data_IF_975868635948
#
_entry.id   IF_975868635948
#
_cell.length_a   1.000
_cell.length_b   1.000
_cell.length_c   1.000
_cell.angle_alpha   90.00
_cell.angle_beta   90.00
_cell.angle_gamma   90.00
#
_symmetry.space_group_name_H-M   'P 1'
#
loop_
_entity.id
_entity.type
_entity.pdbx_description
1 polymer ?
#
# COMPACT_ATOMS: atom_id res chain seq x y z
N UNK A 1 -8.41 10.56 20.51
CA UNK A 1 -7.93 11.79 19.71
C UNK A 1 -8.31 11.76 17.69
N UNK A 2 -8.62 12.40 17.68
CA UNK A 2 -9.49 12.51 16.26
C UNK A 2 -8.95 13.56 15.25
N UNK A 3 -9.54 13.59 14.03
CA UNK A 3 -8.97 14.69 12.99
C UNK A 3 -9.39 16.32 14.10
N UNK A 4 -10.71 16.80 14.54
CA UNK A 4 -10.64 18.16 14.58
C UNK A 4 -9.54 18.59 15.52
N UNK A 5 -8.48 17.62 16.40
CA UNK A 5 -7.84 18.25 17.17
C UNK A 5 -6.33 18.41 16.44
N UNK A 6 -6.43 18.14 15.16
CA UNK A 6 -5.38 18.79 14.17
C UNK A 6 -5.27 19.10 13.18
N UNK A 7 -7.06 18.99 13.08
CA UNK A 7 -7.23 20.61 11.82
C UNK A 7 -6.89 21.84 12.01
N UNK A 8 -7.19 22.90 11.46
CA UNK A 8 -6.89 24.44 11.52
C UNK A 8 -8.51 25.25 11.73
N UNK A 9 -8.81 26.01 12.63
CA UNK A 9 -9.85 26.15 12.78
C UNK A 9 -10.70 26.33 11.96
N UNK A 10 -11.74 25.40 11.50
CA UNK A 10 -13.31 25.96 10.93
C UNK A 10 -13.07 24.95 9.74
N UNK A 11 -12.03 23.67 9.18
CA UNK A 11 -11.81 22.99 8.65
C UNK A 11 -12.69 21.78 8.85
N UNK A 12 -13.23 21.17 8.52
CA UNK A 12 -14.34 20.18 8.67
C UNK A 12 -13.16 18.99 7.38
N UNK A 13 -13.38 17.56 7.59
CA UNK A 13 -13.08 16.49 7.04
C UNK A 13 -14.19 16.30 6.76
N UNK A 14 -14.20 15.82 4.81
CA UNK A 14 -15.19 15.30 4.42
C UNK A 14 -15.18 13.63 4.06
N UNK A 15 -15.83 13.37 5.01
CA UNK A 15 -16.02 11.95 5.19
C UNK A 15 -16.56 11.05 4.27
N UNK A 16 -17.11 11.56 3.28
CA UNK A 16 -17.80 10.77 1.96
C UNK A 16 -16.48 10.52 0.99
N UNK A 17 -15.48 11.34 1.20
CA UNK A 17 -13.84 11.46 0.78
C UNK A 17 -13.10 10.78 1.59
N UNK A 18 -13.41 9.23 2.26
CA UNK A 18 -12.46 9.00 2.97
C UNK A 18 -11.82 7.41 2.58
N UNK A 19 -10.02 7.60 2.61
CA UNK A 19 -9.48 6.64 2.51
C UNK A 19 -8.76 5.65 3.19
N UNK A 20 -8.36 4.23 3.32
CA UNK A 20 -7.68 3.98 4.03
C UNK A 20 -6.45 3.90 3.33
N UNK A 21 -5.14 4.04 4.41
CA UNK A 21 -3.99 3.61 3.76
C UNK A 21 -3.15 2.99 5.15
N UNK A 22 -2.38 1.92 4.35
CA UNK A 22 -1.32 1.64 5.10
C UNK A 22 -0.08 0.54 5.00
N UNK A 23 1.01 0.66 5.91
CA UNK A 23 2.23 0.04 5.59
C UNK A 23 1.95 -1.17 6.38
N UNK A 24 2.88 -2.24 5.03
CA UNK A 24 3.36 -4.05 6.24
C UNK A 24 2.17 -4.42 6.66
N UNK A 25 2.10 -4.35 7.78
CA UNK A 25 0.91 -4.98 8.72
C UNK A 25 -0.11 -4.13 8.86
N UNK A 26 0.30 -2.44 9.14
CA UNK A 26 -0.61 -1.70 8.81
C UNK A 26 -1.71 -1.69 7.40
N UNK A 27 -1.15 -2.12 6.51
CA UNK A 27 -1.80 -2.46 5.13
C UNK A 27 -3.05 -3.80 5.61
N UNK A 28 -2.20 -4.59 5.96
CA UNK A 28 -3.09 -5.41 6.67
C UNK A 28 -4.19 -5.23 7.46
N UNK A 29 -4.24 -4.23 7.87
CA UNK A 29 -4.77 -3.40 9.11
C UNK A 29 -6.22 -2.95 8.35
N UNK A 30 -5.75 -1.79 7.02
CA UNK A 30 -6.45 -1.09 6.47
C UNK A 30 -7.68 -2.14 5.41
N UNK A 31 -6.52 -3.27 5.00
CA UNK A 31 -8.22 -4.48 4.46
C UNK A 31 -9.10 -4.74 5.47
N UNK A 32 -8.26 -5.23 6.37
CA UNK A 32 -9.20 -5.93 7.67
C UNK A 32 -10.48 -5.10 7.89
N UNK A 33 -10.10 -3.61 8.52
CA UNK A 33 -11.37 -2.69 8.33
C UNK A 33 -11.88 -2.44 7.41
N UNK A 34 -11.45 -2.55 6.14
CA UNK A 34 -12.96 -2.13 5.09
C UNK A 34 -13.44 -3.36 4.65
N UNK A 35 -12.80 -4.25 5.09
CA UNK A 35 -13.37 -6.28 4.16
C UNK A 35 -14.57 -6.27 5.80
N UNK A 36 -14.73 -5.05 6.65
CA UNK A 36 -15.88 -5.42 7.96
C UNK A 36 -14.89 -5.94 9.38
N UNK A 37 -14.27 -6.69 9.48
CA UNK A 37 -13.82 -7.24 10.19
C UNK A 37 -13.49 -6.60 11.78
N UNK A 38 -13.84 -4.86 11.48
CA UNK A 38 -13.89 -4.46 12.96
C UNK A 38 -15.24 -3.60 12.78
N UNK A 39 -15.89 -2.68 14.15
CA UNK A 39 -17.21 -2.18 13.40
C UNK A 39 -16.44 -0.81 13.04
N UNK A 40 -17.26 -0.06 12.31
CA UNK A 40 -16.54 1.29 11.77
C UNK A 40 -18.00 2.10 11.98
N UNK A 41 -18.05 3.40 11.78
CA UNK A 41 -19.15 4.51 11.82
C UNK A 41 -19.12 5.09 10.35
N UNK A 42 -18.27 4.59 9.55
CA UNK A 42 -17.50 5.91 8.47
C UNK A 42 -17.49 4.96 7.36
N UNK A 43 -18.00 5.50 5.89
CA UNK A 43 -17.66 3.95 5.10
C UNK A 43 -16.51 4.82 3.94
N UNK A 44 -15.55 3.55 3.68
CA UNK A 44 -14.33 3.93 3.12
C UNK A 44 -14.73 3.64 1.23
N UNK A 45 -13.98 4.89 0.39
CA UNK A 45 -14.27 5.56 -0.71
C UNK A 45 -13.01 4.79 -1.33
N UNK A 46 -11.80 4.69 -0.75
CA UNK A 46 -10.95 3.90 -1.48
C UNK A 46 -9.84 2.90 0.06
N UNK A 47 -9.05 2.11 -0.80
CA UNK A 47 -8.00 1.62 -0.11
C UNK A 47 -6.41 1.77 -0.82
N UNK A 48 -5.23 1.65 -0.49
CA UNK A 48 -3.85 1.86 -0.46
C UNK A 48 -3.08 1.00 0.52
N UNK A 49 -2.77 0.16 0.00
CA UNK A 49 -1.78 -0.94 0.37
C UNK A 49 -0.09 -0.59 0.23
N UNK A 50 0.47 -0.35 1.32
CA UNK A 50 2.01 0.30 1.17
C UNK A 50 2.69 -1.17 1.32
N UNK A 51 3.11 -2.28 0.32
CA UNK A 51 4.31 -3.02 0.85
C UNK A 51 3.13 -4.10 1.95
N UNK A 52 1.50 -4.41 1.94
CA UNK A 52 1.18 -4.60 2.70
C UNK A 52 1.35 -6.67 2.90
N UNK A 53 1.63 -7.07 3.90
CA UNK A 53 2.14 -8.29 4.52
C UNK A 53 0.73 -8.75 5.73
N UNK A 54 1.36 -10.12 5.76
CA UNK A 54 0.19 -11.18 6.70
C UNK A 54 1.19 -11.55 6.95
N UNK A 55 0.77 -12.16 9.01
CA UNK A 55 2.34 -12.57 9.61
C UNK A 55 2.13 -14.21 9.19
N UNK A 56 3.11 -14.80 8.90
CA UNK A 56 3.33 -16.65 8.88
C UNK A 56 1.77 -17.53 9.62
N UNK A 57 1.90 -16.44 11.37
CA UNK A 57 1.17 -16.89 12.17
C UNK A 57 -0.63 -17.24 11.95
N UNK A 58 -0.46 -16.32 10.67
CA UNK A 58 -2.31 -15.69 10.39
C UNK A 58 -2.76 -15.25 11.56
N UNK A 59 -2.89 -14.54 12.46
CA UNK A 59 -3.44 -14.51 13.43
C UNK A 59 -4.85 -13.64 13.16
N UNK A 60 -5.55 -13.65 13.77
CA UNK A 60 -7.20 -13.20 13.63
C UNK A 60 -7.04 -11.46 13.40
N UNK A 61 -7.69 -10.84 12.44
CA UNK A 61 -8.62 -11.41 11.02
C UNK A 61 -7.55 -12.12 10.08
N UNK A 62 -8.46 -13.51 9.50
CA UNK A 62 -7.79 -14.02 8.59
C UNK A 62 -8.24 -13.52 6.87
N UNK A 63 -8.20 -12.15 6.84
CA UNK A 63 -8.13 -11.58 5.79
C UNK A 63 -7.51 -12.14 4.30
N UNK A 64 -6.73 -12.53 3.91
CA UNK A 64 -6.75 -13.22 2.68
C UNK A 64 -6.72 -14.90 2.76
N UNK A 65 -7.20 -15.37 1.73
CA UNK A 65 -7.99 -16.05 1.49
C UNK A 65 -7.67 -17.10 0.55
N UNK A 66 -6.50 -16.63 -0.70
CA UNK A 66 -5.50 -17.26 -1.36
C UNK A 66 -6.50 -17.48 -2.71
N UNK A 67 -8.00 -17.19 -3.07
CA UNK A 67 -8.73 -17.08 -4.33
C UNK A 67 -8.88 -15.73 -4.77
N UNK A 68 -8.52 -15.80 -6.01
CA UNK A 68 -8.19 -14.56 -6.79
C UNK A 68 -9.58 -13.74 -6.42
N UNK A 69 -9.67 -12.50 -6.56
CA UNK A 69 -10.48 -11.69 -6.68
C UNK A 69 -11.88 -12.12 -6.12
N UNK A 70 -11.64 -12.84 -4.46
CA UNK A 70 -12.51 -12.60 -3.46
C UNK A 70 -12.68 -11.82 -2.57
N UNK A 71 -11.93 -10.69 -2.65
CA UNK A 71 -11.61 -9.35 -1.14
C UNK A 71 -13.44 -8.83 -1.97
N UNK A 72 -14.24 -8.17 -0.93
CA UNK A 72 -15.86 -8.36 -1.13
C UNK A 72 -15.76 -6.80 -1.03
N UNK A 73 -14.78 -6.13 -1.75
CA UNK A 73 -14.93 -4.44 -2.01
C UNK A 73 -15.07 -3.89 -3.08
N UNK A 74 -16.14 -3.02 -2.74
CA UNK A 74 -16.76 -2.34 -4.02
C UNK A 74 -15.95 -1.02 -4.18
N UNK A 75 -14.88 -0.92 -3.89
CA UNK A 75 -14.09 0.20 -3.74
C UNK A 75 -12.63 0.34 -4.56
N UNK A 76 -11.98 1.38 -5.23
CA UNK A 76 -10.75 1.30 -5.83
C UNK A 76 -9.57 0.56 -4.95
N UNK A 77 -8.54 0.37 -5.41
CA UNK A 77 -7.85 -0.37 -4.73
C UNK A 77 -6.52 -0.23 -5.24
N UNK A 78 -5.17 0.63 -4.54
CA UNK A 78 -4.13 0.64 -5.10
C UNK A 78 -3.40 -0.26 -4.18
N UNK A 79 -2.35 -1.23 -4.69
CA UNK A 79 -1.05 -1.37 -4.19
C UNK A 79 -0.06 -1.18 -4.86
N UNK A 80 1.66 -0.83 -3.65
CA UNK A 80 2.86 -0.35 -3.83
C UNK A 80 3.11 -1.13 -3.50
N UNK A 81 3.80 -2.56 -3.75
CA UNK A 81 5.15 -3.70 -3.53
C UNK A 81 6.23 -3.25 -3.66
N UNK A 82 7.15 -4.35 -2.67
CA UNK A 82 8.68 -4.03 -2.82
C UNK A 82 9.22 -5.18 -3.77
N UNK A 83 10.12 -5.21 -4.25
CA UNK A 83 10.72 -6.36 -4.97
C UNK A 83 11.79 -6.90 -4.20
N UNK A 84 12.36 -6.40 -3.05
CA UNK A 84 12.98 -6.93 -2.32
C UNK A 84 12.75 -7.61 -0.47
N UNK A 85 11.17 -6.94 -0.67
CA UNK A 85 10.62 -7.35 1.04
C UNK A 85 10.58 -8.53 1.17
N UNK A 86 10.76 -9.89 0.02
CA UNK A 86 10.97 -11.23 0.12
C UNK A 86 12.02 -11.89 0.22
N UNK A 87 13.01 -10.94 0.56
CA UNK A 87 14.63 -11.69 0.57
C UNK A 87 14.66 -11.19 1.72
N UNK A 88 15.20 -12.63 2.60
CA UNK A 88 15.96 -12.32 3.98
C UNK A 88 17.38 -11.14 3.81
N UNK A 89 17.18 -10.75 5.12
CA UNK A 89 18.54 -9.95 5.31
C UNK A 89 19.71 -10.45 5.25
N UNK A 90 19.40 -11.67 6.32
CA UNK A 90 20.75 -12.79 6.15
C UNK A 90 20.16 -14.01 7.01
N UNK A 91 21.17 -15.33 7.07
CA UNK A 91 20.49 -16.68 7.32
C UNK A 91 19.56 -16.92 8.87
N UNK A 92 19.51 -15.62 9.73
CA UNK A 92 19.14 -15.32 11.21
C UNK A 92 17.64 -14.61 10.86
N UNK A 93 17.65 -13.89 10.33
CA UNK A 93 16.61 -12.79 10.11
C UNK A 93 15.38 -13.05 8.79
N UNK A 94 14.37 -13.61 9.08
CA UNK A 94 13.83 -14.65 7.71
C UNK A 94 13.08 -12.84 6.79
N UNK A 95 12.77 -12.99 5.64
CA UNK A 95 11.77 -12.05 4.70
C UNK A 95 10.72 -11.14 5.90
N UNK A 96 10.79 -10.22 5.48
CA UNK A 96 9.78 -9.18 6.02
C UNK A 96 8.32 -9.41 5.52
N UNK A 97 8.70 -9.60 3.92
CA UNK A 97 7.62 -9.66 3.23
C UNK A 97 7.32 -10.75 2.19
N UNK A 98 7.26 -12.11 2.84
CA UNK A 98 7.64 -13.51 2.14
C UNK A 98 6.63 -13.63 1.16
N UNK A 99 7.00 -14.04 -0.02
CA UNK A 99 5.75 -14.73 -0.63
C UNK A 99 4.83 -15.56 -0.21
N UNK A 100 3.95 -15.40 -0.98
CA UNK A 100 2.29 -16.31 -0.49
C UNK A 100 1.54 -15.40 0.74
N UNK A 101 2.12 -14.33 1.52
CA UNK A 101 1.85 -13.29 2.62
C UNK A 101 1.53 -12.25 2.06
N UNK A 102 2.49 -11.68 1.26
CA UNK A 102 2.74 -10.19 1.10
C UNK A 102 1.31 -9.58 -0.06
N UNK A 103 2.45 -8.20 -0.91
CA UNK A 103 1.26 -7.46 -1.73
C UNK A 103 0.86 -8.11 -2.61
N UNK A 104 1.85 -9.13 -3.26
CA UNK A 104 1.16 -10.03 -4.62
C UNK A 104 -0.29 -10.40 -3.92
N UNK A 105 -0.29 -11.00 -3.06
CA UNK A 105 -1.40 -11.85 -2.41
C UNK A 105 -2.74 -10.93 -2.53
N UNK A 106 -2.72 -10.00 -1.18
CA UNK A 106 -3.43 -8.92 -1.35
C UNK A 106 -4.22 -8.09 -2.89
N UNK A 107 -2.73 -7.84 -3.86
CA UNK A 107 -3.56 -7.47 -5.02
C UNK A 107 -4.09 -8.69 -5.73
N UNK A 108 -3.86 -10.03 -6.03
CA UNK A 108 -4.43 -11.20 -6.28
C UNK A 108 -6.22 -11.18 -6.17
N UNK A 109 -6.12 -10.85 -4.81
CA UNK A 109 -7.49 -10.95 -3.76
C UNK A 109 -8.32 -9.81 -4.41
N UNK A 110 -8.12 -8.74 -4.67
CA UNK A 110 -8.84 -7.20 -4.88
C UNK A 110 -9.57 -7.20 -5.94
N UNK A 111 -10.71 -6.68 -5.72
CA UNK A 111 -11.56 -6.87 -7.36
C UNK A 111 -11.48 -5.54 -7.94
N UNK A 112 -11.82 -5.72 -8.80
CA UNK A 112 -11.52 -3.88 -9.76
C UNK A 112 -12.49 -3.03 -8.95
N UNK A 113 -12.03 -2.39 -9.93
CA UNK A 113 -11.01 -1.17 -9.82
C UNK A 113 -9.92 -1.24 -9.38
N UNK A 114 -8.75 -1.96 -10.10
CA UNK A 114 -7.19 -2.19 -9.29
C UNK A 114 -5.63 -2.13 -9.63
N UNK A 115 -5.58 -1.02 -8.81
CA UNK A 115 -3.78 -0.83 -9.82
C UNK A 115 -2.88 -1.62 -8.63
N UNK A 116 -1.51 -2.23 -9.36
CA UNK A 116 -0.35 -2.75 -8.82
C UNK A 116 0.69 -1.93 -8.94
N UNK A 117 1.47 -1.80 -8.22
CA UNK A 117 3.20 -0.92 -8.56
C UNK A 117 4.10 -1.44 -8.10
N UNK A 118 4.97 -2.53 -8.53
CA UNK A 118 6.07 -2.74 -7.88
C UNK A 118 7.52 -2.02 -8.22
N UNK A 119 7.54 -1.66 -6.95
CA UNK A 119 9.10 -0.65 -6.79
C UNK A 119 9.93 -1.81 -6.67
N UNK A 120 10.58 -2.02 -7.71
CA UNK A 120 11.78 -3.74 -7.68
C UNK A 120 12.85 -3.79 -7.11
N UNK A 121 12.97 -2.48 -7.13
CA UNK A 121 14.53 -2.25 -6.75
C UNK A 121 14.69 -2.42 -5.20
N UNK A 122 13.51 -1.66 -4.70
CA UNK A 122 13.62 -1.35 -3.36
C UNK A 122 13.27 -2.83 -2.14
N UNK A 123 13.46 -2.29 -0.97
CA UNK A 123 13.29 -2.68 0.57
C UNK A 123 11.84 -2.61 1.08
N UNK A 124 11.54 -3.53 2.11
CA UNK A 124 10.48 -3.41 2.60
C UNK A 124 10.44 -2.73 3.48
N UNK A 125 11.28 -1.69 3.93
CA UNK A 125 11.35 -0.85 4.80
C UNK A 125 12.31 0.44 4.38
N UNK A 126 12.13 0.43 3.06
CA UNK A 126 12.71 1.75 2.14
C UNK A 126 12.01 2.97 2.08
N UNK A 127 10.81 2.66 2.15
CA UNK A 127 9.77 3.76 2.06
C UNK A 127 9.51 4.63 3.43
N UNK A 128 10.71 4.08 4.35
CA UNK A 128 10.29 4.59 5.72
C UNK A 128 11.15 5.94 6.19
N UNK A 129 10.89 7.00 6.94
CA UNK A 129 11.46 8.36 7.58
C UNK A 129 12.14 7.90 8.34
N UNK A 130 13.39 8.42 7.98
CA UNK A 130 14.68 8.70 8.38
C UNK A 130 15.15 8.14 9.89
N UNK A 131 14.13 8.85 10.62
CA UNK A 131 14.07 8.72 12.49
C UNK A 131 13.93 7.17 12.13
N UNK A 132 13.39 6.35 11.34
CA UNK A 132 13.46 5.00 11.45
C UNK A 132 14.22 3.89 10.62
N UNK A 133 15.49 4.60 10.18
CA UNK A 133 16.29 3.68 9.31
C UNK A 133 17.39 2.92 10.15
N UNK A 134 17.23 3.26 11.01
CA UNK A 134 18.47 2.28 12.37
C UNK A 134 17.82 0.89 12.55
N UNK A 135 16.53 0.98 12.59
CA UNK A 135 15.42 -0.38 13.02
C UNK A 135 15.65 -0.90 11.42
N UNK A 136 15.02 0.02 10.44
CA UNK A 136 14.90 -0.36 9.23
C UNK A 136 16.34 -1.26 8.76
N UNK A 137 16.97 -0.90 8.67
CA UNK A 137 18.94 -1.50 8.10
C UNK A 137 18.86 -2.59 8.91
N UNK A 138 18.21 -3.42 10.02
CA UNK A 138 18.61 -4.63 10.85
C UNK A 138 17.27 -5.67 10.40
N UNK A 139 16.38 -5.33 10.14
CA UNK A 139 15.60 -6.03 9.85
C UNK A 139 15.00 -6.67 8.43
N UNK A 140 15.45 -5.37 7.46
CA UNK A 140 15.13 -5.98 6.48
C UNK A 140 16.45 -5.33 5.03
N UNK A 141 16.20 -6.49 4.17
CA UNK A 141 16.55 -6.06 2.65
C UNK A 141 16.75 -5.03 1.74
N UNK A 142 17.44 -4.12 1.86
CA UNK A 142 17.18 -2.55 1.34
C UNK A 142 17.81 -2.47 -0.05
N UNK A 143 17.05 -1.74 -1.14
CA UNK A 143 17.54 -2.07 -2.36
C UNK A 143 18.70 -0.70 -2.18
N UNK A 144 19.94 -0.63 -3.06
CA UNK A 144 21.05 0.57 -3.64
C UNK A 144 20.27 1.91 -3.96
N UNK A 145 18.74 1.91 -4.47
CA UNK A 145 18.34 3.21 -4.71
C UNK A 145 17.73 3.91 -4.01
N UNK A 146 17.79 5.33 -4.10
CA UNK A 146 17.77 6.56 -3.18
C UNK A 146 16.36 6.14 -2.03
N UNK A 147 16.56 6.43 -1.12
CA UNK A 147 15.37 6.23 -0.07
C UNK A 147 14.33 7.26 -0.21
N UNK A 148 15.00 8.59 -0.56
CA UNK A 148 14.14 9.96 -0.98
C UNK A 148 13.40 9.55 -2.05
N UNK A 149 14.28 8.99 -3.07
CA UNK A 149 13.46 8.32 -4.30
C UNK A 149 12.42 7.22 -4.42
N UNK A 150 12.57 6.38 -3.41
CA UNK A 150 11.38 5.69 -2.76
C UNK A 150 10.46 6.53 -2.13
N UNK A 151 10.64 7.33 -1.04
CA UNK A 151 9.23 8.27 -0.57
C UNK A 151 8.49 9.20 -1.63
N UNK A 152 9.52 9.33 -2.60
CA UNK A 152 9.15 10.29 -3.50
C UNK A 152 8.42 9.75 -4.37
N UNK A 153 8.40 8.75 -4.94
CA UNK A 153 7.93 7.47 -5.53
C UNK A 153 6.36 7.19 -5.34
N UNK A 154 6.65 6.58 -3.73
CA UNK A 154 5.27 5.97 -2.95
C UNK A 154 4.36 7.55 -2.58
N UNK A 155 4.81 8.40 -2.98
CA UNK A 155 4.00 9.61 -2.08
C UNK A 155 3.77 10.17 -3.32
N UNK A 156 3.76 10.16 -4.91
CA UNK A 156 3.73 10.30 -5.70
C UNK A 156 2.51 9.78 -6.32
N UNK A 157 2.52 8.33 -6.29
CA UNK A 157 1.28 7.34 -6.53
C UNK A 157 0.79 7.78 -5.43
N UNK A 158 0.35 7.90 -4.20
CA UNK A 158 -1.01 7.74 -3.32
C UNK A 158 -0.78 8.83 -3.33
N UNK A 159 -0.91 10.19 -4.05
CA UNK A 159 -1.45 11.18 -3.92
C UNK A 159 -2.12 11.24 -5.45
N UNK A 160 -1.68 11.02 -6.75
CA UNK A 160 -2.03 10.03 -8.11
C UNK A 160 -3.48 9.58 -7.51
N UNK A 161 -3.05 8.49 -6.92
CA UNK A 161 -4.73 7.59 -6.57
C UNK A 161 -5.23 8.22 -6.23
N UNK A 162 -4.85 8.88 -4.76
CA UNK A 162 -6.25 9.57 -4.13
C UNK A 162 -6.97 10.77 -5.25
N UNK A 163 -6.24 11.45 -5.90
CA UNK A 163 -6.77 12.66 -6.75
C UNK A 163 -7.80 11.88 -7.52
N UNK A 164 -7.17 10.90 -8.53
CA UNK A 164 -8.67 9.92 -9.28
C UNK A 164 -9.62 9.43 -8.87
N UNK A 165 -9.55 9.30 -7.31
CA UNK A 165 -10.75 8.42 -7.25
C UNK A 165 -11.51 8.91 -5.48
N UNK A 166 -10.81 10.15 -5.51
CA UNK A 166 -11.20 10.99 -4.31
C UNK A 166 -11.33 12.36 -5.40
N UNK A 167 -10.66 12.93 -5.89
CA UNK A 167 -10.94 14.30 -6.63
C UNK A 167 -10.92 14.09 -8.10
N UNK A 168 -11.90 13.09 -8.27
CA UNK A 168 -11.82 13.12 -10.03
C UNK A 168 -10.98 13.78 -10.99
N UNK A 169 -9.63 13.51 -10.72
CA UNK A 169 -8.43 14.04 -11.23
C UNK A 169 -7.72 12.92 -11.25
N UNK A 170 -7.48 12.16 -12.84
CA UNK A 170 -7.26 11.03 -13.09
C UNK A 170 -5.88 10.99 -13.68
N UNK A 171 -5.64 12.34 -14.21
CA UNK A 171 -4.46 12.70 -15.52
C UNK A 171 -3.17 11.70 -15.07
N UNK A 172 -2.44 12.37 -13.65
CA UNK A 172 -1.35 11.59 -13.21
C UNK A 172 -1.18 10.35 -12.93
N UNK A 173 -2.26 9.94 -12.61
CA UNK A 173 -2.41 7.92 -12.45
C UNK A 173 -2.27 7.44 -13.72
N UNK A 174 -2.87 7.71 -14.53
CA UNK A 174 -3.12 7.17 -16.25
C UNK A 174 -1.41 7.62 -16.26
N UNK A 175 -1.14 9.03 -16.50
CA UNK A 175 0.53 9.23 -16.78
C UNK A 175 1.57 8.31 -15.89
N UNK A 176 1.28 7.71 -14.28
CA UNK A 176 1.79 6.71 -14.32
C UNK A 176 1.58 5.27 -15.16
N UNK A 177 0.49 5.21 -14.85
CA UNK A 177 -0.01 3.60 -15.92
C UNK A 177 0.68 2.98 -17.05
N UNK A 178 0.51 4.64 -17.88
CA UNK A 178 0.68 4.64 -19.59
C UNK A 178 2.63 4.43 -19.31
N UNK A 179 3.27 5.50 -18.56
CA UNK A 179 4.27 5.36 -18.38
C UNK A 179 5.03 5.50 -17.02
N UNK A 180 5.27 4.29 -16.58
CA UNK A 180 5.61 3.98 -15.32
C UNK A 180 7.14 5.02 -14.63
N UNK A 181 7.69 4.82 -15.89
CA UNK A 181 9.28 6.08 -15.77
C UNK A 181 9.18 7.32 -15.63
N UNK A 182 7.78 7.47 -15.30
CA UNK A 182 7.72 8.71 -14.98
C UNK A 182 7.87 9.55 -13.23
N UNK A 183 7.98 7.87 -12.85
CA UNK A 183 7.82 7.86 -11.48
C UNK A 183 9.31 7.82 -11.18
N UNK A 184 10.03 8.59 -9.90
CA UNK A 184 11.73 8.59 -9.64
C UNK A 184 12.47 7.28 -9.70
N UNK A 185 11.26 6.49 -9.84
CA UNK A 185 11.82 4.87 -9.08
C UNK A 185 11.18 3.77 -10.38
N UNK A 186 12.17 2.72 -10.26
CA UNK A 186 12.24 1.71 -11.53
C UNK A 186 10.52 1.25 -10.57
N UNK A 187 9.41 1.54 -11.60
CA UNK A 187 8.35 0.02 -11.04
C UNK A 187 8.16 -1.10 -12.12
N UNK A 188 8.18 -1.90 -11.95
CA UNK A 188 7.97 -2.96 -13.09
C UNK A 188 8.00 -4.25 -12.09
N UNK A 189 6.69 -4.96 -12.64
CA UNK A 189 5.51 -3.91 -13.25
C UNK A 189 4.75 -3.15 -12.66
N UNK A 190 3.62 -2.63 -13.66
CA UNK A 190 2.71 -1.71 -12.98
C UNK A 190 1.54 -2.55 -14.16
N UNK A 191 0.46 -2.80 -12.64
CA UNK A 191 -0.57 -3.29 -13.72
C UNK A 191 -2.07 -2.73 -13.11
N UNK A 192 -3.01 -2.72 -14.22
CA UNK A 192 -4.39 -2.05 -14.15
C UNK A 192 -5.41 -2.57 -14.17
N UNK A 193 -6.15 -2.85 -13.45
CA UNK A 193 -7.50 -4.17 -13.66
C UNK A 193 -9.05 -3.30 -13.58
N UNK A 194 -9.03 -3.20 -15.13
CA UNK A 194 -10.50 -2.33 -14.93
C UNK A 194 -11.83 -3.02 -14.46
N UNK A 195 -12.99 -2.10 -14.28
CA UNK A 195 -14.12 -2.75 -13.66
C UNK A 195 -14.75 -3.65 -14.77
#
# INVERSE_FOLDING_TARGET
MGLPQVLEVNVNPDLSKLALCGHSRGGKAAFALALGHAPTSVKFSAILGIDPVDEPSRPEPKILTFVPRSFNLEIPVGIIGTGLGNKSKNIIIPPVSPNGINHAEFFSESKPPCCYFLAKEYGHCDMLDESKFNLASWVSTSGEGSKEGMRRGVGGIVVAFLNAYLGDESGDLKAILEKPSTAPILLDPVIFVEK
#
